data_IF_283234017935
#
_entry.id   IF_283234017935
#
_cell.length_a   1.000
_cell.length_b   1.000
_cell.length_c   1.000
_cell.angle_alpha   90.00
_cell.angle_beta   90.00
_cell.angle_gamma   90.00
#
_symmetry.space_group_name_H-M   'P 1'
#
loop_
_entity.id
_entity.type
_entity.pdbx_description
1 polymer ?
#
# COMPACT_ATOMS: atom_id res chain seq x y z
N UNK A 1 4.04 13.50 18.05
CA UNK A 1 3.91 14.10 16.60
C UNK A 1 2.78 14.41 16.28
N UNK A 2 2.93 15.90 15.87
CA UNK A 2 1.74 16.80 15.50
C UNK A 2 1.33 16.31 14.09
N UNK A 3 0.01 15.93 14.13
CA UNK A 3 -0.53 15.75 12.63
C UNK A 3 -1.73 16.34 11.70
N UNK A 4 -0.42 17.73 11.03
CA UNK A 4 -1.33 18.86 10.40
C UNK A 4 -2.39 18.00 9.15
N UNK A 5 -1.73 17.25 8.80
CA UNK A 5 -2.35 16.31 7.56
C UNK A 5 -4.23 16.41 8.06
N UNK A 6 -5.09 16.57 8.06
CA UNK A 6 -6.39 16.07 7.93
C UNK A 6 -7.32 15.67 6.65
N UNK A 7 -8.03 14.70 6.65
CA UNK A 7 -8.65 13.79 5.91
C UNK A 7 -10.25 14.87 6.16
N UNK A 8 -10.47 15.41 4.91
CA UNK A 8 -12.07 15.83 4.75
C UNK A 8 -13.10 14.77 5.20
N UNK A 9 -12.62 14.13 4.58
CA UNK A 9 -14.22 13.05 4.35
C UNK A 9 -14.11 12.01 5.93
N UNK A 10 -13.41 11.59 6.38
CA UNK A 10 -13.35 11.00 7.86
C UNK A 10 -12.61 11.69 8.76
N UNK A 11 -12.17 12.69 8.58
CA UNK A 11 -11.59 13.38 9.86
C UNK A 11 -10.02 12.81 10.09
N UNK A 12 -9.78 11.88 9.90
CA UNK A 12 -8.16 10.97 9.92
C UNK A 12 -7.32 12.15 9.58
N UNK A 13 -6.06 12.13 10.62
CA UNK A 13 -5.39 12.77 10.76
C UNK A 13 -3.98 12.05 10.55
N UNK A 14 -2.82 12.49 9.40
CA UNK A 14 -1.44 12.05 9.33
C UNK A 14 -0.36 13.55 9.57
N UNK A 15 0.90 12.25 9.60
CA UNK A 15 2.06 13.18 10.53
C UNK A 15 2.43 13.67 8.51
N UNK A 16 2.28 13.18 7.85
CA UNK A 16 3.04 13.71 6.00
C UNK A 16 1.68 13.99 4.98
N UNK A 17 1.79 14.57 4.27
CA UNK A 17 0.76 14.81 3.01
C UNK A 17 1.02 13.75 2.30
N UNK A 18 1.99 12.67 1.84
CA UNK A 18 1.77 11.93 1.17
C UNK A 18 0.75 10.48 1.96
N UNK A 19 0.96 10.35 3.02
CA UNK A 19 -0.11 9.39 4.40
C UNK A 19 -0.99 10.03 3.54
N UNK A 20 -1.45 11.18 3.80
CA UNK A 20 -3.19 12.03 3.52
C UNK A 20 -3.41 11.48 1.88
N UNK A 21 -2.83 11.56 0.88
CA UNK A 21 -2.73 11.33 -0.39
C UNK A 21 -3.26 10.05 -0.78
N UNK A 22 -1.97 8.90 0.29
CA UNK A 22 -2.49 7.24 -0.26
C UNK A 22 -3.76 7.44 0.90
N UNK A 23 -4.10 7.81 1.80
CA UNK A 23 -5.16 7.48 2.66
C UNK A 23 -6.25 8.11 1.75
N UNK A 24 -6.34 8.68 0.99
CA UNK A 24 -7.57 9.21 -0.33
C UNK A 24 -8.42 8.24 -1.36
N UNK A 25 -7.13 7.75 -1.34
CA UNK A 25 -6.85 6.20 -2.65
C UNK A 25 -8.02 5.20 -2.08
N UNK A 26 -8.41 5.09 -0.51
CA UNK A 26 -9.41 4.47 -0.17
C UNK A 26 -10.95 4.77 0.03
N UNK A 27 -10.93 6.41 -0.21
CA UNK A 27 -12.15 6.50 -0.42
C UNK A 27 -12.29 7.05 -1.79
N UNK A 28 -11.55 6.97 -2.58
CA UNK A 28 -12.10 7.09 -3.79
C UNK A 28 -12.12 5.27 -5.00
N UNK A 29 -11.24 4.58 -4.11
CA UNK A 29 -11.57 3.41 -4.48
C UNK A 29 -10.28 2.91 -5.95
N UNK A 30 -9.39 4.39 -6.06
CA UNK A 30 -8.23 4.57 -7.29
C UNK A 30 -7.33 3.64 -7.01
N UNK A 31 -7.08 3.22 -7.76
CA UNK A 31 -5.45 2.07 -7.69
C UNK A 31 -4.58 2.09 -8.81
N UNK A 32 -4.01 3.02 -8.72
CA UNK A 32 -3.13 3.48 -9.66
C UNK A 32 -2.01 2.68 -9.89
N UNK A 33 -1.76 1.48 -9.43
CA UNK A 33 -0.81 0.75 -9.29
C UNK A 33 -1.36 -0.87 -9.53
N UNK A 34 -1.63 -1.44 -10.90
CA UNK A 34 -1.75 -2.67 -11.32
C UNK A 34 -1.14 -3.69 -11.73
N UNK A 35 -1.25 -4.30 -11.38
CA UNK A 35 -0.33 -6.26 -11.81
C UNK A 35 -0.48 -5.96 -13.47
N UNK A 36 1.00 -6.11 -13.89
CA UNK A 36 0.40 -6.70 -15.49
C UNK A 36 0.55 -8.37 -15.66
N UNK A 37 0.21 -8.85 -14.04
CA UNK A 37 -0.06 -10.58 -14.64
C UNK A 37 -1.22 -10.49 -14.80
N UNK A 38 -2.14 -10.20 -13.35
CA UNK A 38 -3.87 -10.35 -13.23
C UNK A 38 -4.17 -9.46 -13.25
N UNK A 39 -4.34 -8.54 -13.45
CA UNK A 39 -4.62 -6.95 -12.96
C UNK A 39 -5.22 -6.55 -12.29
N UNK A 40 -4.75 -6.80 -11.33
CA UNK A 40 -5.16 -6.45 -9.52
C UNK A 40 -4.41 -5.05 -9.77
N UNK A 41 -5.63 -4.25 -9.23
CA UNK A 41 -4.93 -2.92 -8.89
C UNK A 41 -4.41 -2.70 -7.13
N UNK A 42 -3.73 -1.88 -6.61
CA UNK A 42 -3.06 -1.51 -5.30
C UNK A 42 -3.06 0.23 -5.59
N UNK A 43 -3.44 0.68 -4.25
CA UNK A 43 -3.18 2.32 -4.23
C UNK A 43 -1.47 2.34 -4.27
N UNK A 44 -0.97 1.60 -3.74
CA UNK A 44 0.61 1.72 -3.01
C UNK A 44 1.33 0.32 -3.97
N UNK A 45 2.26 1.02 -4.26
CA UNK A 45 3.74 0.75 -5.55
C UNK A 45 4.21 -0.37 -4.27
N UNK A 46 4.52 -0.24 -3.14
CA UNK A 46 5.02 -1.48 -1.94
C UNK A 46 4.13 -2.54 -2.16
N UNK A 47 2.75 -2.19 -1.98
CA UNK A 47 1.47 -3.36 -1.90
C UNK A 47 1.65 -4.21 -3.45
N UNK A 48 2.00 -3.68 -4.48
CA UNK A 48 1.77 -4.13 -5.81
C UNK A 48 3.37 -4.90 -5.83
N UNK A 49 4.06 -4.34 -5.30
CA UNK A 49 5.60 -5.36 -5.15
C UNK A 49 5.35 -6.57 -4.47
N UNK A 50 4.87 -6.64 -3.48
CA UNK A 50 4.63 -7.80 -2.14
C UNK A 50 3.57 -8.68 -3.34
N UNK A 51 2.65 -8.33 -3.68
CA UNK A 51 1.88 -9.06 -4.56
C UNK A 51 2.35 -9.60 -5.63
N UNK A 52 3.65 -9.40 -6.26
CA UNK A 52 4.40 -9.59 -7.44
C UNK A 52 5.01 -11.18 -7.04
N UNK A 53 5.29 -10.70 -5.61
CA UNK A 53 6.07 -12.44 -5.02
C UNK A 53 5.06 -13.25 -5.02
N UNK A 54 3.70 -13.72 -4.82
CA UNK A 54 2.94 -14.77 -4.66
C UNK A 54 2.50 -14.96 -6.17
N UNK A 55 2.92 -14.67 -7.22
CA UNK A 55 3.28 -15.05 -8.46
C UNK A 55 4.27 -15.29 -8.88
N UNK A 56 5.65 -14.96 -8.55
CA UNK A 56 7.24 -15.84 -8.17
C UNK A 56 7.22 -17.09 -7.72
N UNK A 57 6.39 -16.92 -6.51
CA UNK A 57 6.82 -18.39 -5.16
C UNK A 57 7.68 -17.71 -4.26
N UNK A 58 8.60 -16.26 -4.45
CA UNK A 58 9.75 -15.97 -4.55
C UNK A 58 9.60 -15.70 -2.19
N UNK A 59 10.21 -16.37 -1.76
CA UNK A 59 10.39 -16.82 -0.53
C UNK A 59 12.09 -16.07 0.48
N UNK A 60 11.62 -14.21 0.27
CA UNK A 60 12.84 -13.63 0.72
C UNK A 60 13.41 -13.83 2.30
N UNK A 61 12.24 -14.33 3.32
CA UNK A 61 12.51 -14.47 4.12
C UNK A 61 12.67 -15.27 5.02
N UNK A 62 13.64 -16.40 5.52
CA UNK A 62 14.05 -17.50 5.74
C UNK A 62 13.65 -17.29 7.56
N UNK A 63 13.56 -18.64 8.24
CA UNK A 63 13.66 -18.22 9.46
C UNK A 63 14.82 -19.24 10.17
N UNK A 64 15.38 -18.54 10.61
CA UNK A 64 17.00 -18.94 11.23
C UNK A 64 17.25 -19.60 12.23
N UNK A 65 15.57 -20.26 12.59
CA UNK A 65 16.09 -21.30 13.80
C UNK A 65 14.99 -22.47 13.01
N UNK A 66 14.41 -22.27 12.19
CA UNK A 66 13.80 -23.40 11.18
C UNK A 66 13.65 -23.44 9.91
N UNK A 67 14.83 -23.76 8.99
CA UNK A 67 14.76 -23.38 7.86
C UNK A 67 13.90 -24.56 7.37
#
# INVERSE_FOLDING_TARGET
>A
GERPWRCGDCGKAFVASWDLKRHRLTHTGERPWRCGECGKGFGERAALGKHRRTHSGERPYACGRCG
#
